data_IF_439097138197
#
_entry.id   IF_439097138197
#
_cell.length_a   1.000
_cell.length_b   1.000
_cell.length_c   1.000
_cell.angle_alpha   90.00
_cell.angle_beta   90.00
_cell.angle_gamma   90.00
#
_symmetry.space_group_name_H-M   'P 1'
#
loop_
_entity.id
_entity.type
_entity.pdbx_description
1 polymer ?
#
# COMPACT_ATOMS: atom_id res chain seq x y z
N UNK A 1 18.86 7.54 -11.70
CA UNK A 1 17.81 6.42 -11.33
C UNK A 1 17.65 7.00 -9.59
N UNK A 2 16.02 7.02 -9.88
CA UNK A 2 15.98 7.54 -8.56
C UNK A 2 16.42 6.46 -7.30
N UNK A 3 16.56 7.26 -5.82
CA UNK A 3 17.50 6.10 -4.99
C UNK A 3 15.78 5.81 -4.29
N UNK A 4 15.92 4.55 -3.98
CA UNK A 4 15.47 3.71 -3.32
C UNK A 4 15.54 4.34 -1.71
N UNK A 5 14.71 4.51 -0.91
CA UNK A 5 14.51 4.84 0.40
C UNK A 5 14.98 3.32 1.46
N UNK A 6 15.93 3.73 2.02
CA UNK A 6 16.48 2.56 3.59
C UNK A 6 15.25 2.28 4.33
N UNK A 7 15.44 1.24 4.62
CA UNK A 7 14.53 0.47 5.90
C UNK A 7 13.98 1.71 7.14
N UNK A 8 15.05 2.12 7.58
CA UNK A 8 15.17 3.28 8.30
C UNK A 8 14.30 4.85 7.83
N UNK A 9 14.56 4.95 6.64
CA UNK A 9 14.01 6.26 5.89
C UNK A 9 12.64 5.73 6.14
N UNK A 10 11.96 4.99 5.54
CA UNK A 10 10.89 4.55 5.40
C UNK A 10 10.13 4.64 6.28
N UNK A 11 10.19 3.63 7.70
CA UNK A 11 10.41 3.96 8.84
C UNK A 11 10.21 5.29 9.68
N UNK A 12 10.98 5.96 9.24
CA UNK A 12 11.00 7.62 9.84
C UNK A 12 9.92 8.34 9.08
N UNK A 13 9.40 8.11 7.91
CA UNK A 13 8.34 8.57 7.35
C UNK A 13 7.18 8.14 7.84
N UNK A 14 6.88 7.02 8.00
CA UNK A 14 5.59 6.38 8.17
C UNK A 14 5.17 6.61 9.17
N UNK A 15 6.39 6.76 11.07
CA UNK A 15 6.44 7.41 11.76
C UNK A 15 5.59 8.94 11.72
N UNK A 16 6.18 9.70 11.16
CA UNK A 16 6.46 10.72 10.10
C UNK A 16 4.29 11.33 10.21
N UNK A 17 3.62 10.28 9.54
CA UNK A 17 2.76 10.07 9.37
C UNK A 17 1.52 9.90 10.14
N UNK A 18 2.00 9.44 11.27
CA UNK A 18 1.06 8.96 12.39
C UNK A 18 0.26 9.68 13.03
N UNK A 19 0.44 11.27 12.41
CA UNK A 19 0.11 12.42 13.21
C UNK A 19 -1.74 11.85 13.30
N UNK A 20 -2.48 12.56 14.35
CA UNK A 20 -3.91 13.12 14.52
C UNK A 20 -4.59 13.71 13.31
N UNK A 21 -4.92 12.69 12.12
CA UNK A 21 -5.99 13.14 10.91
C UNK A 21 -6.62 12.44 9.42
N UNK A 22 -7.33 12.97 9.13
CA UNK A 22 -8.18 12.44 7.98
C UNK A 22 -6.94 11.96 6.79
N UNK A 23 -6.10 13.06 6.70
CA UNK A 23 -5.24 12.97 5.59
C UNK A 23 -4.41 12.31 5.92
N UNK A 24 -3.69 12.36 7.09
CA UNK A 24 -2.54 11.79 7.54
C UNK A 24 -2.70 10.01 7.52
N UNK A 25 -3.91 9.92 7.72
CA UNK A 25 -4.65 8.36 7.79
C UNK A 25 -4.67 8.10 6.61
N UNK A 26 -4.92 8.67 5.08
CA UNK A 26 -4.72 8.34 3.79
C UNK A 26 -3.40 8.36 3.56
N UNK A 27 -1.80 9.25 3.98
CA UNK A 27 -1.19 9.26 3.53
C UNK A 27 0.02 8.24 3.87
N UNK A 28 -0.40 7.73 4.87
CA UNK A 28 0.11 6.07 5.77
C UNK A 28 -0.34 5.30 5.20
N UNK A 29 -1.58 5.38 4.32
CA UNK A 29 -1.96 4.05 4.03
C UNK A 29 -1.94 3.96 2.27
N UNK A 30 -1.51 5.45 1.73
CA UNK A 30 -0.48 5.11 0.00
C UNK A 30 0.65 5.12 0.25
N UNK A 31 1.10 5.39 1.68
CA UNK A 31 2.85 4.97 1.70
C UNK A 31 3.09 3.15 1.97
N UNK A 32 2.06 2.68 2.93
CA UNK A 32 1.73 1.25 2.90
C UNK A 32 1.76 0.46 1.71
N UNK A 33 0.57 0.86 1.14
CA UNK A 33 0.47 0.80 -0.41
C UNK A 33 1.76 0.25 -1.49
N UNK A 34 2.41 1.72 -1.09
CA UNK A 34 3.89 1.85 -2.30
C UNK A 34 4.81 0.61 -1.68
N UNK A 35 4.69 0.57 -0.33
CA UNK A 35 6.07 -0.06 0.21
C UNK A 35 5.91 -1.56 0.47
N UNK A 36 4.85 -1.96 0.79
CA UNK A 36 4.53 -3.30 1.09
C UNK A 36 4.12 -4.04 0.12
N UNK A 37 3.32 -3.31 -1.08
CA UNK A 37 2.80 -4.07 -2.19
C UNK A 37 3.36 -3.74 -3.28
N UNK A 38 4.06 -3.05 -3.66
CA UNK A 38 4.97 -2.22 -4.46
C UNK A 38 4.16 -1.56 -5.49
N UNK A 39 3.28 -0.99 -5.21
CA UNK A 39 2.16 -0.13 -6.28
C UNK A 39 2.61 0.82 -6.98
N UNK A 40 2.57 1.18 -8.06
CA UNK A 40 2.55 2.56 -8.08
C UNK A 40 1.87 3.71 -8.22
N UNK A 41 2.42 5.21 -7.78
CA UNK A 41 1.29 5.81 -7.57
C UNK A 41 0.27 5.97 -8.53
N UNK A 42 0.22 5.31 -9.75
CA UNK A 42 -1.54 5.64 -10.72
C UNK A 42 -2.49 4.72 -10.49
N UNK A 43 -1.38 3.66 -9.72
CA UNK A 43 -2.66 2.01 -9.09
C UNK A 43 -3.12 2.66 -8.28
N UNK A 44 -2.57 3.18 -7.24
CA UNK A 44 -3.05 3.91 -5.64
C UNK A 44 -4.26 4.83 -5.86
N UNK A 45 -3.57 6.16 -7.12
CA UNK A 45 -4.72 6.88 -6.93
C UNK A 45 -6.14 6.16 -7.82
N UNK A 46 -5.95 4.83 -7.88
CA UNK A 46 -7.55 4.71 -8.94
C UNK A 46 -7.95 3.29 -7.84
N UNK A 47 -7.60 3.22 -6.48
CA UNK A 47 -7.68 1.73 -5.66
C UNK A 47 -9.26 2.66 -5.09
N UNK A 48 -10.10 1.92 -4.92
CA UNK A 48 -11.64 2.05 -4.73
C UNK A 48 -11.38 1.40 -2.93
N UNK A 49 -12.42 1.25 -2.38
CA UNK A 49 -12.76 0.59 -1.26
C UNK A 49 -13.40 -1.21 -1.72
N UNK A 50 -14.09 -0.93 -2.73
CA UNK A 50 -14.92 -2.00 -3.55
C UNK A 50 -13.59 -3.27 -4.05
N UNK A 51 -12.50 -2.34 -4.05
CA UNK A 51 -11.22 -3.36 -4.45
C UNK A 51 -10.61 -3.88 -3.14
N UNK A 52 -10.92 -3.28 -2.48
CA UNK A 52 -10.54 -4.67 -0.94
C UNK A 52 -11.56 -5.57 -0.53
N UNK A 53 -11.07 -7.01 -0.60
CA UNK A 53 -11.86 -8.15 0.32
C UNK A 53 -11.93 -7.88 1.72
N UNK A 54 -12.51 -7.66 2.48
CA UNK A 54 -12.01 -7.23 3.56
C UNK A 54 -12.05 -8.46 4.26
N UNK A 55 -12.62 -9.59 4.06
CA UNK A 55 -12.91 -10.78 4.64
C UNK A 55 -11.56 -11.66 4.49
N UNK A 56 -11.10 -11.73 3.21
CA UNK A 56 -10.26 -12.08 2.73
C UNK A 56 -8.92 -11.52 2.63
N UNK A 57 -8.56 -10.49 3.47
CA UNK A 57 -7.65 -9.66 3.65
C UNK A 57 -6.78 -9.65 2.38
N UNK A 58 -7.33 -9.46 1.15
CA UNK A 58 -6.61 -9.31 -0.25
C UNK A 58 -6.97 -7.91 -0.53
N UNK A 59 -6.07 -7.02 -1.61
CA UNK A 59 -6.56 -6.17 -2.70
C UNK A 59 -6.92 -6.65 -3.69
N UNK A 60 -7.65 -6.18 -4.71
CA UNK A 60 -7.98 -6.47 -6.56
C UNK A 60 -7.15 -5.26 -7.31
N UNK A 61 -5.95 -5.84 -7.98
CA UNK A 61 -5.85 -4.59 -8.73
C UNK A 61 -6.59 -4.73 -10.23
N UNK A 62 -7.55 -3.96 -10.46
CA UNK A 62 -8.17 -4.60 -11.95
C UNK A 62 -7.52 -3.71 -12.87
N UNK A 63 -7.05 -2.46 -12.72
CA UNK A 63 -6.43 -1.69 -13.90
C UNK A 63 -4.84 -1.45 -13.67
N UNK A 64 -4.20 -3.13 -13.95
CA UNK A 64 -2.93 -3.11 -14.14
C UNK A 64 -2.43 -2.85 -15.42
N UNK A 65 -1.16 -2.58 -16.08
CA UNK A 65 -0.65 -2.63 -17.42
C UNK A 65 -0.66 -3.59 -17.83
N UNK A 66 -1.59 -4.58 -18.88
CA UNK A 66 -1.51 -5.99 -19.08
C UNK A 66 -2.85 -6.44 -18.78
N UNK A 67 -4.19 -5.81 -18.41
CA UNK A 67 -5.13 -6.45 -18.71
C UNK A 67 -5.56 -7.94 -17.65
N UNK A 68 -4.72 -7.75 -16.47
CA UNK A 68 -4.37 -8.62 -15.81
C UNK A 68 -4.89 -8.46 -13.88
N UNK A 69 -5.76 -8.36 -13.66
CA UNK A 69 -6.17 -8.66 -12.53
C UNK A 69 -5.21 -9.20 -11.71
N UNK A 70 -4.72 -8.45 -10.43
CA UNK A 70 -3.37 -9.05 -9.54
C UNK A 70 -4.00 -9.09 -8.35
N UNK A 71 -3.62 -9.93 -7.36
CA UNK A 71 -4.36 -9.80 -6.22
C UNK A 71 -3.23 -10.29 -5.18
N UNK A 72 -3.53 -8.86 -4.56
CA UNK A 72 -2.64 -8.80 -3.11
C UNK A 72 -2.76 -8.97 -1.98
N UNK A 73 -2.20 -9.52 -0.54
CA UNK A 73 -2.22 -9.86 0.42
C UNK A 73 -2.11 -8.25 1.37
N UNK A 74 -3.14 -8.02 1.80
CA UNK A 74 -2.99 -6.72 2.38
C UNK A 74 -2.36 -6.85 3.87
N UNK A 75 -1.82 -7.72 4.69
CA UNK A 75 -0.84 -8.29 5.46
C UNK A 75 0.13 -9.14 4.94
N UNK A 76 1.33 -8.59 5.08
CA UNK A 76 2.71 -9.21 4.61
C UNK A 76 2.21 -10.13 5.96
N UNK A 77 2.43 -11.78 5.11
CA UNK A 77 2.55 -13.07 5.79
C UNK A 77 3.12 -12.49 7.25
N UNK A 78 2.21 -13.13 8.03
CA UNK A 78 2.35 -13.27 9.64
C UNK A 78 3.56 -13.92 9.83
N UNK A 79 4.78 -13.80 10.38
CA UNK A 79 5.93 -14.43 10.27
C UNK A 79 5.41 -15.23 11.59
N UNK A 80 4.79 -16.49 11.83
CA UNK A 80 4.11 -17.21 12.51
C UNK A 80 6.17 -17.75 13.64
N UNK A 81 6.11 -16.59 14.35
CA UNK A 81 7.21 -17.42 15.76
C UNK A 81 7.39 -18.74 16.16
#
# INVERSE_FOLDING_TARGET
>A
MPKSLTAEEVERLIRSLGQQGRSMRQADAIVRCALDLGLRGGEIARLSLDDIAWQAGTLVLRHTKGRREDMLPLQPPEKTS
#
